data_IF_200643332056
#
_entry.id   IF_200643332056
#
_cell.length_a   1.000
_cell.length_b   1.000
_cell.length_c   1.000
_cell.angle_alpha   90.00
_cell.angle_beta   90.00
_cell.angle_gamma   90.00
#
_symmetry.space_group_name_H-M   'P 1'
#
loop_
_entity.id
_entity.type
_entity.pdbx_description
1 polymer ?
#
# COMPACT_ATOMS: atom_id res chain seq x y z
N UNK A 1 -3.51 -31.34 -13.71
CA UNK A 1 -2.66 -30.17 -12.80
C UNK A 1 -3.76 -29.35 -12.28
N UNK A 2 -3.53 -28.46 -11.45
CA UNK A 2 -4.13 -27.64 -10.65
C UNK A 2 -4.36 -26.20 -11.60
N UNK A 3 -4.74 -25.39 -11.80
CA UNK A 3 -5.29 -24.15 -12.13
C UNK A 3 -4.72 -23.27 -11.63
N UNK A 4 -3.99 -21.88 -11.85
CA UNK A 4 -3.49 -21.15 -10.91
C UNK A 4 -4.62 -20.60 -10.27
N UNK A 5 -4.32 -19.92 -9.09
CA UNK A 5 -5.62 -19.27 -7.95
C UNK A 5 -5.97 -17.72 -9.15
N UNK A 6 -7.26 -17.56 -8.72
CA UNK A 6 -7.87 -16.10 -9.23
C UNK A 6 -7.10 -15.17 -9.17
N UNK A 7 -6.71 -14.80 -7.86
CA UNK A 7 -5.46 -13.86 -7.52
C UNK A 7 -3.68 -13.77 -8.19
N UNK A 8 -3.30 -15.40 -8.85
CA UNK A 8 -2.60 -15.69 -9.36
C UNK A 8 -2.77 -15.08 -10.64
N UNK A 9 -4.02 -15.23 -11.42
CA UNK A 9 -4.39 -14.94 -12.75
C UNK A 9 -4.07 -13.33 -12.48
N UNK A 10 -4.85 -12.37 -11.94
CA UNK A 10 -5.04 -11.12 -11.39
C UNK A 10 -3.53 -10.38 -11.92
N UNK A 11 -2.34 -11.12 -11.16
CA UNK A 11 -1.12 -10.67 -10.92
C UNK A 11 0.05 -11.23 -12.03
N UNK A 12 -0.85 -12.09 -12.61
CA UNK A 12 0.29 -12.76 -13.97
C UNK A 12 1.09 -11.89 -14.66
N UNK A 13 2.18 -12.59 -15.65
CA UNK A 13 2.59 -11.67 -16.49
C UNK A 13 3.60 -11.14 -16.15
N UNK A 14 4.27 -9.46 -17.04
CA UNK A 14 5.04 -8.86 -16.59
C UNK A 14 4.91 -7.55 -16.11
N UNK A 15 5.67 -6.89 -14.79
CA UNK A 15 5.18 -5.50 -14.22
C UNK A 15 6.72 -4.56 -14.09
N UNK A 16 6.39 -3.66 -14.42
CA UNK A 16 7.38 -2.86 -14.22
C UNK A 16 7.34 -1.64 -13.14
N UNK A 17 7.89 -1.28 -12.31
CA UNK A 17 7.76 -0.18 -11.57
C UNK A 17 9.09 0.52 -10.54
N UNK A 18 8.51 1.15 -10.45
CA UNK A 18 9.93 2.46 -9.92
C UNK A 18 9.40 2.85 -8.32
N UNK A 19 9.37 1.70 -7.22
CA UNK A 19 8.79 2.29 -5.94
C UNK A 19 9.90 3.07 -5.38
N UNK A 20 9.68 4.23 -4.85
CA UNK A 20 10.70 5.48 -3.69
C UNK A 20 10.75 4.57 -2.90
N UNK A 21 12.29 4.66 -2.44
CA UNK A 21 12.61 4.35 -0.75
C UNK A 21 13.10 5.37 0.35
N UNK A 22 12.29 5.40 1.19
CA UNK A 22 12.49 5.97 2.22
C UNK A 22 13.10 5.23 4.24
N UNK A 23 13.69 6.35 4.34
CA UNK A 23 14.25 5.72 5.46
C UNK A 23 12.91 5.83 7.06
N UNK A 24 13.25 5.18 8.04
CA UNK A 24 12.46 5.20 9.50
C UNK A 24 12.05 6.80 9.46
N UNK A 25 13.06 7.72 9.48
CA UNK A 25 12.82 9.05 9.24
C UNK A 25 11.47 9.85 8.40
N UNK A 26 11.65 9.15 7.32
CA UNK A 26 10.73 9.49 5.88
C UNK A 26 11.15 10.53 5.21
N UNK A 27 12.85 10.23 5.40
CA UNK A 27 13.59 10.84 4.40
C UNK A 27 13.32 9.86 2.89
N UNK A 28 13.28 10.81 1.87
CA UNK A 28 13.25 10.08 0.57
C UNK A 28 15.28 9.74 0.18
N UNK A 29 15.45 8.80 -0.47
CA UNK A 29 16.42 7.90 -0.22
C UNK A 29 16.67 7.89 -1.48
N UNK A 30 15.98 7.66 -2.54
CA UNK A 30 16.35 7.25 -3.81
C UNK A 30 15.17 6.39 -4.41
N UNK A 31 15.49 5.54 -5.50
CA UNK A 31 13.93 4.66 -6.04
C UNK A 31 14.66 3.39 -6.39
N UNK A 32 13.88 1.98 -6.46
CA UNK A 32 14.46 1.07 -7.05
C UNK A 32 13.43 0.41 -8.33
N UNK A 33 14.54 0.62 -9.39
CA UNK A 33 13.90 0.08 -11.00
C UNK A 33 13.39 -1.37 -10.87
N UNK A 34 12.17 -2.04 -10.79
CA UNK A 34 12.10 -3.19 -10.54
C UNK A 34 11.06 -3.88 -11.63
N UNK A 35 11.79 -4.86 -12.93
CA UNK A 35 10.97 -5.63 -13.57
C UNK A 35 10.70 -7.21 -12.44
N UNK A 36 9.38 -7.75 -12.62
CA UNK A 36 8.68 -8.65 -12.26
C UNK A 36 8.13 -9.61 -13.39
N UNK A 37 8.36 -10.32 -13.18
CA UNK A 37 7.77 -11.55 -14.19
C UNK A 37 7.41 -13.15 -13.85
N UNK A 38 6.41 -13.53 -14.11
CA UNK A 38 6.17 -14.90 -12.91
C UNK A 38 5.35 -16.07 -14.71
N UNK A 39 5.96 -17.11 -14.37
CA UNK A 39 5.44 -18.43 -14.97
C UNK A 39 4.87 -19.19 -13.79
N UNK A 40 3.67 -19.44 -14.59
CA UNK A 40 2.91 -20.79 -13.30
C UNK A 40 3.05 -21.99 -13.95
N UNK A 41 3.69 -23.21 -13.23
CA UNK A 41 3.99 -24.60 -13.85
C UNK A 41 3.84 -25.28 -12.41
N UNK A 42 3.37 -26.91 -12.82
CA UNK A 42 3.62 -27.61 -11.77
C UNK A 42 2.64 -27.20 -10.30
N UNK A 43 1.76 -26.15 -10.34
CA UNK A 43 0.93 -25.77 -9.13
C UNK A 43 1.85 -24.75 -8.02
N UNK A 44 3.28 -24.42 -8.73
CA UNK A 44 3.68 -23.18 -8.41
C UNK A 44 3.92 -22.12 -9.20
N UNK A 45 4.15 -20.84 -8.70
CA UNK A 45 4.89 -19.96 -9.63
C UNK A 45 5.64 -18.97 -9.19
N UNK A 46 6.40 -19.29 -10.18
CA UNK A 46 7.69 -19.03 -10.00
C UNK A 46 7.60 -17.34 -10.71
N UNK A 47 8.12 -16.33 -9.64
CA UNK A 47 8.44 -15.26 -9.89
C UNK A 47 10.05 -14.77 -10.38
N UNK A 48 10.40 -14.24 -10.96
CA UNK A 48 11.51 -13.44 -11.48
C UNK A 48 11.74 -12.35 -11.45
N UNK A 49 12.73 -11.81 -10.62
CA UNK A 49 12.91 -9.86 -10.13
C UNK A 49 13.54 -10.16 -10.90
N UNK A 50 14.28 -8.65 -11.65
CA UNK A 50 15.32 -7.84 -11.49
C UNK A 50 15.05 -6.14 -11.03
N UNK A 51 16.02 -5.52 -10.87
CA UNK A 51 16.22 -4.58 -10.61
C UNK A 51 17.12 -3.52 -10.32
N UNK A 52 17.71 -2.68 -9.49
CA UNK A 52 18.97 -1.87 -9.28
C UNK A 52 18.24 -0.42 -8.36
N UNK A 53 18.83 -0.62 -7.19
CA UNK A 53 18.88 0.77 -6.39
C UNK A 53 19.93 2.41 -7.24
N UNK A 54 19.02 3.44 -7.26
CA UNK A 54 19.14 4.43 -7.57
C UNK A 54 19.31 5.44 -6.01
N UNK A 55 20.26 6.17 -6.00
CA UNK A 55 20.41 6.55 -4.87
C UNK A 55 20.51 5.68 -3.86
N UNK A 56 19.45 5.98 -2.07
CA UNK A 56 19.97 4.72 -1.12
C UNK A 56 20.41 5.36 0.16
N UNK A 57 21.61 6.50 -0.32
CA UNK A 57 22.77 6.81 0.58
C UNK A 57 22.77 5.52 1.50
N UNK A 58 22.93 5.46 2.95
CA UNK A 58 23.40 4.41 3.83
C UNK A 58 22.78 3.12 3.60
N UNK A 59 21.40 3.21 3.05
CA UNK A 59 20.83 1.77 2.58
C UNK A 59 20.89 1.18 1.62
N UNK A 60 21.95 1.96 0.35
CA UNK A 60 22.12 1.28 -0.94
C UNK A 60 22.57 0.09 -1.43
N UNK A 61 23.62 0.18 0.03
CA UNK A 61 23.69 -1.68 0.08
C UNK A 61 23.35 -2.09 0.78
N UNK A 62 22.18 -2.41 1.61
CA UNK A 62 21.66 -3.13 2.26
C UNK A 62 20.18 -3.38 1.08
N UNK A 63 19.75 -2.74 0.58
CA UNK A 63 18.44 -3.19 0.30
C UNK A 63 18.58 -3.52 -1.01
N UNK A 64 19.45 -3.47 -1.92
CA UNK A 64 19.78 -3.67 -3.64
C UNK A 64 19.74 -4.71 -3.90
N UNK A 65 18.83 -5.19 -5.15
CA UNK A 65 19.03 -6.17 -5.83
C UNK A 65 20.26 -6.72 -6.38
N UNK A 66 20.95 -7.10 -5.87
CA UNK A 66 22.37 -7.38 -6.30
C UNK A 66 22.35 -8.32 -7.76
N UNK A 67 21.54 -8.99 -7.81
CA UNK A 67 21.59 -10.10 -9.41
C UNK A 67 19.80 -10.44 -9.29
N UNK A 68 19.40 -10.59 -10.64
CA UNK A 68 17.94 -11.09 -10.41
C UNK A 68 18.23 -12.32 -9.79
N UNK A 69 16.83 -12.61 -9.16
CA UNK A 69 16.59 -13.73 -8.26
C UNK A 69 14.89 -14.39 -8.63
N UNK A 70 15.11 -15.54 -8.19
CA UNK A 70 13.50 -16.58 -8.28
C UNK A 70 13.15 -16.63 -6.58
N UNK A 71 11.87 -17.11 -6.44
CA UNK A 71 11.13 -17.40 -6.07
C UNK A 71 10.04 -18.08 -6.18
N UNK A 72 9.42 -18.98 -5.56
CA UNK A 72 7.84 -19.72 -5.93
C UNK A 72 6.86 -19.38 -4.61
N UNK A 73 5.90 -19.57 -5.11
CA UNK A 73 4.54 -18.72 -4.70
C UNK A 73 3.67 -20.16 -5.07
N UNK A 74 3.59 -20.83 -3.78
CA UNK A 74 2.31 -21.88 -3.67
C UNK A 74 0.85 -21.15 -2.86
N UNK A 75 -0.66 -21.29 -3.97
CA UNK A 75 -1.49 -20.60 -3.32
C UNK A 75 -2.14 -22.38 -2.92
N UNK A 76 -2.36 -21.68 -1.44
CA UNK A 76 -3.32 -22.78 -1.15
C UNK A 76 -5.39 -22.10 -0.86
N UNK A 77 -6.17 -22.45 -0.44
CA UNK A 77 -7.31 -21.77 -0.82
C UNK A 77 -7.03 -20.70 0.11
N UNK A 78 -7.07 -20.56 1.22
CA UNK A 78 -6.63 -19.37 1.91
C UNK A 78 -5.37 -18.61 2.11
N UNK A 79 -4.16 -19.18 1.90
CA UNK A 79 -2.84 -18.62 2.10
C UNK A 79 -2.34 -18.77 0.88
N UNK A 80 -0.97 -17.45 0.32
CA UNK A 80 -0.18 -17.86 -0.13
C UNK A 80 1.12 -17.92 -0.01
N UNK A 81 1.90 -19.51 0.10
CA UNK A 81 3.33 -19.61 0.47
C UNK A 81 4.19 -19.20 0.50
N UNK A 82 5.30 -18.47 0.28
CA UNK A 82 6.38 -17.66 -0.22
C UNK A 82 7.30 -18.76 -0.54
N UNK A 83 8.38 -18.95 -1.14
CA UNK A 83 9.44 -20.12 -0.55
C UNK A 83 10.76 -19.62 -1.73
N UNK A 84 11.78 -19.53 -0.96
CA UNK A 84 12.71 -19.12 -2.22
C UNK A 84 13.86 -18.90 -1.00
N UNK A 85 15.51 -18.83 -2.01
CA UNK A 85 16.85 -18.41 -1.02
C UNK A 85 16.64 -17.18 -0.25
N UNK A 86 15.59 -16.11 -1.16
CA UNK A 86 16.56 -14.65 -0.78
C UNK A 86 14.98 -14.33 -0.36
N UNK A 87 13.75 -14.98 -0.44
CA UNK A 87 12.24 -14.86 0.42
C UNK A 87 11.41 -16.06 0.89
N UNK A 88 10.92 -15.60 1.67
CA UNK A 88 10.12 -16.56 2.80
C UNK A 88 8.99 -15.96 3.35
N UNK A 89 8.14 -16.16 3.08
CA UNK A 89 6.65 -15.80 4.20
C UNK A 89 5.66 -16.69 3.62
N UNK A 90 4.25 -15.93 4.01
CA UNK A 90 3.31 -15.85 3.73
C UNK A 90 2.34 -14.32 3.05
N UNK A 91 1.21 -14.91 2.68
CA UNK A 91 0.08 -13.68 2.08
C UNK A 91 -0.95 -14.08 2.01
N UNK A 92 -2.14 -13.05 2.24
CA UNK A 92 -3.83 -13.25 2.20
C UNK A 92 -4.11 -12.47 1.07
N UNK A 93 -4.48 -12.97 -0.05
CA UNK A 93 -5.63 -12.32 -0.91
C UNK A 93 -6.75 -12.06 -0.42
N UNK A 94 -7.31 -10.65 -0.94
CA UNK A 94 -8.75 -10.34 -0.60
C UNK A 94 -9.02 -9.54 -2.19
N UNK A 95 -9.45 -10.42 -2.99
CA UNK A 95 -9.68 -9.78 -4.33
C UNK A 95 -8.56 -9.46 -4.83
N UNK A 96 -8.35 -8.25 -5.24
CA UNK A 96 -7.02 -7.46 -6.15
C UNK A 96 -6.29 -6.61 -5.23
N UNK A 97 -6.21 -7.33 -3.74
CA UNK A 97 -5.67 -6.62 -2.43
C UNK A 97 -4.69 -7.97 -1.83
N UNK A 98 -3.60 -7.98 -1.74
CA UNK A 98 -2.95 -9.26 -0.85
C UNK A 98 -2.02 -8.15 0.29
N UNK A 99 -2.34 -8.92 1.36
CA UNK A 99 -1.75 -8.88 2.68
C UNK A 99 -0.42 -9.52 3.05
N UNK A 100 1.04 -9.29 2.63
CA UNK A 100 1.99 -9.97 2.86
C UNK A 100 3.18 -10.30 3.10
N UNK A 101 3.96 -10.85 4.66
CA UNK A 101 4.66 -11.02 4.90
C UNK A 101 5.72 -12.03 4.81
N UNK A 102 6.78 -11.65 4.81
CA UNK A 102 8.41 -12.15 4.14
C UNK A 102 9.27 -11.78 4.96
N UNK A 103 10.05 -12.51 5.05
CA UNK A 103 11.70 -12.40 5.52
C UNK A 103 12.90 -12.55 4.70
N UNK A 104 13.36 -11.65 4.45
CA UNK A 104 14.54 -11.45 3.37
C UNK A 104 16.01 -11.75 4.51
N UNK A 105 16.12 -12.71 4.34
CA UNK A 105 17.51 -13.17 4.76
C UNK A 105 18.90 -12.68 4.63
N UNK A 106 18.98 -12.02 2.82
CA UNK A 106 20.01 -10.65 2.42
C UNK A 106 19.80 -9.54 2.89
N UNK A 107 18.56 -9.11 3.17
CA UNK A 107 18.31 -8.05 3.97
C UNK A 107 18.66 -8.21 5.77
N UNK A 108 18.28 -9.47 5.91
CA UNK A 108 18.18 -9.45 7.55
C UNK A 108 17.09 -8.56 7.78
N UNK A 109 15.77 -8.71 7.16
CA UNK A 109 14.36 -7.96 7.40
C UNK A 109 13.39 -8.49 6.82
N UNK A 110 12.13 -8.01 8.05
CA UNK A 110 11.44 -9.01 7.75
C UNK A 110 10.16 -7.50 7.15
N UNK A 111 9.41 -8.11 6.01
CA UNK A 111 8.91 -7.31 5.14
C UNK A 111 7.06 -7.21 5.25
N UNK A 112 6.65 -5.97 5.58
CA UNK A 112 5.00 -6.29 5.86
C UNK A 112 4.47 -5.98 4.16
N UNK A 113 4.07 -6.27 3.53
CA UNK A 113 3.98 -5.77 2.46
C UNK A 113 2.25 -5.96 1.90
N UNK A 114 1.80 -4.46 1.56
CA UNK A 114 0.73 -4.44 0.77
C UNK A 114 0.27 -4.27 -0.97
N UNK A 115 -0.22 -5.27 -1.45
CA UNK A 115 0.32 -5.52 -3.08
C UNK A 115 -1.01 -5.05 -3.07
N UNK A 116 -1.81 -4.04 -4.07
CA UNK A 116 -2.88 -3.67 -4.69
C UNK A 116 -3.32 -3.46 -5.96
N UNK A 117 -3.90 -4.58 -6.54
CA UNK A 117 -3.97 -4.47 -8.09
C UNK A 117 -5.31 -3.79 -8.93
N UNK A 118 -5.03 -3.46 -9.42
CA UNK A 118 -5.88 -1.90 -9.72
C UNK A 118 -6.01 -2.09 -11.98
N UNK A 119 -6.47 -2.92 -12.16
CA UNK A 119 -6.39 -3.23 -13.78
C UNK A 119 -4.79 -3.82 -13.97
N UNK A 120 -4.40 -2.70 -14.85
CA UNK A 120 -2.91 -3.05 -15.47
C UNK A 120 -1.87 -2.03 -14.45
N UNK A 121 -2.61 -1.65 -13.26
CA UNK A 121 -1.83 -0.76 -12.21
C UNK A 121 -1.67 -1.55 -10.81
N UNK A 122 -0.48 -1.43 -10.41
CA UNK A 122 -0.73 -2.12 -8.72
C UNK A 122 0.61 -0.88 -8.20
N UNK A 123 -0.44 -0.92 -6.81
CA UNK A 123 0.21 0.04 -5.74
C UNK A 123 0.95 -0.78 -4.72
N UNK A 124 2.03 -0.62 -4.78
CA UNK A 124 2.84 -1.59 -3.53
C UNK A 124 3.36 -0.50 -3.21
N UNK A 125 3.21 -1.37 -1.31
CA UNK A 125 3.96 -0.31 -0.42
C UNK A 125 4.25 -1.82 0.57
N UNK A 126 5.60 -1.56 0.84
CA UNK A 126 6.14 -2.49 1.74
C UNK A 126 7.43 -1.72 3.14
N UNK A 127 6.99 -2.34 4.34
CA UNK A 127 7.54 -1.54 5.23
C UNK A 127 8.55 -2.83 6.00
N UNK A 128 9.94 -2.22 6.41
CA UNK A 128 10.79 -3.07 6.54
C UNK A 128 11.41 -2.84 7.63
N UNK A 129 11.44 -4.35 8.71
CA UNK A 129 11.74 -4.13 10.00
C UNK A 129 13.21 -5.10 10.49
N UNK A 130 13.73 -4.55 10.81
CA UNK A 130 14.69 -5.20 11.87
C UNK A 130 14.79 -5.71 13.32
N UNK A 131 14.22 -7.07 13.86
CA UNK A 131 13.64 -6.89 14.96
C UNK A 131 12.37 -5.93 15.05
N UNK A 132 12.31 -5.15 16.18
CA UNK A 132 11.26 -4.01 16.20
C UNK A 132 11.34 -2.65 15.42
N UNK A 133 12.80 -2.70 14.90
CA UNK A 133 13.04 -1.58 14.89
C UNK A 133 12.24 -1.19 13.10
N UNK A 134 11.71 -0.53 12.82
CA UNK A 134 10.97 0.03 11.23
C UNK A 134 13.17 0.63 10.67
N UNK A 135 13.24 0.13 9.63
CA UNK A 135 14.59 0.58 9.33
C UNK A 135 14.03 0.87 8.02
N UNK A 136 13.24 1.13 7.03
CA UNK A 136 12.91 1.75 5.78
C UNK A 136 11.27 1.78 4.97
N UNK A 137 10.78 2.07 4.01
CA UNK A 137 9.74 2.05 3.12
C UNK A 137 9.84 2.00 2.25
N UNK A 138 9.29 0.81 1.08
CA UNK A 138 9.21 0.82 -0.30
C UNK A 138 7.94 1.25 -0.61
N UNK A 139 7.62 2.16 -1.52
CA UNK A 139 6.37 2.55 -2.04
C UNK A 139 6.01 2.97 -3.27
N UNK A 140 5.38 2.67 -4.56
CA UNK A 140 5.17 2.92 -5.83
C UNK A 140 4.28 2.64 -6.64
N UNK A 141 4.23 2.72 -7.70
CA UNK A 141 3.05 1.92 -8.76
C UNK A 141 3.83 1.29 -9.62
N UNK A 142 3.66 0.02 -10.08
CA UNK A 142 3.65 -0.66 -10.76
C UNK A 142 2.93 -0.58 -12.00
N UNK A 143 3.22 -1.18 -13.85
CA UNK A 143 2.60 -1.16 -14.82
C UNK A 143 2.86 -2.58 -15.56
N UNK A 144 1.89 -3.04 -15.91
CA UNK A 144 2.17 -4.04 -17.05
C UNK A 144 1.77 -3.64 -18.09
N UNK A 145 1.20 -2.32 -18.67
CA UNK A 145 1.03 -1.80 -19.51
C UNK A 145 2.18 -1.06 -20.38
N UNK A 146 2.62 -1.99 -21.16
CA UNK A 146 4.14 -1.57 -21.98
C UNK A 146 3.72 0.21 -22.29
N UNK A 147 2.61 0.53 -22.84
CA UNK A 147 2.02 2.17 -23.35
C UNK A 147 2.22 3.21 -22.82
N UNK A 148 1.79 2.45 -20.93
CA UNK A 148 1.91 3.36 -19.89
C UNK A 148 3.35 3.17 -19.16
N UNK A 149 4.21 2.50 -19.65
CA UNK A 149 5.50 2.02 -18.79
C UNK A 149 6.52 3.14 -18.53
N UNK A 150 6.80 3.91 -19.62
CA UNK A 150 7.67 4.71 -19.92
C UNK A 150 6.97 6.22 -18.74
N UNK A 151 5.81 6.11 -18.94
CA UNK A 151 5.03 7.17 -18.34
C UNK A 151 5.06 7.36 -16.76
N UNK A 152 4.97 6.14 -16.66
CA UNK A 152 4.64 5.88 -14.98
C UNK A 152 5.88 5.79 -14.34
N UNK A 153 7.43 5.46 -14.95
CA UNK A 153 8.50 5.62 -14.64
C UNK A 153 8.83 6.93 -14.34
N UNK A 154 8.66 7.63 -15.55
CA UNK A 154 9.12 9.23 -15.55
C UNK A 154 8.30 9.81 -14.30
N UNK A 155 6.50 9.91 -14.73
CA UNK A 155 6.22 10.05 -13.34
C UNK A 155 6.74 9.66 -11.66
N UNK A 156 6.89 8.54 -11.42
CA UNK A 156 7.41 8.11 -10.11
C UNK A 156 8.81 8.85 -9.87
N UNK A 157 9.59 8.96 -10.83
CA UNK A 157 10.96 9.84 -10.44
C UNK A 157 10.52 10.84 -10.50
N UNK A 158 9.36 11.65 -10.72
CA UNK A 158 9.28 13.35 -10.53
C UNK A 158 8.66 13.16 -8.97
N UNK A 159 7.43 12.22 -8.99
CA UNK A 159 6.67 12.52 -7.50
C UNK A 159 6.80 11.48 -7.02
N UNK A 160 7.61 10.34 -6.84
CA UNK A 160 8.40 9.68 -6.03
C UNK A 160 8.41 9.87 -4.66
N UNK A 161 9.26 11.01 -4.33
CA UNK A 161 9.80 12.22 -3.41
C UNK A 161 9.08 12.69 -2.79
N UNK A 162 7.64 13.22 -3.68
CA UNK A 162 6.69 14.14 -3.34
C UNK A 162 5.92 13.68 -1.97
N UNK A 163 5.58 14.74 -0.94
CA UNK A 163 5.56 14.58 0.13
C UNK A 163 3.74 14.56 0.17
N UNK A 164 3.19 13.03 0.49
CA UNK A 164 1.98 12.67 0.97
C UNK A 164 1.39 14.08 1.47
N UNK A 165 0.59 14.60 0.68
CA UNK A 165 -0.32 15.80 1.40
C UNK A 165 -2.40 15.89 1.36
N UNK A 166 -1.90 14.53 2.78
CA UNK A 166 -3.31 14.68 3.86
C UNK A 166 -2.66 15.23 5.09
N UNK A 167 -2.65 16.58 5.24
CA UNK A 167 -3.67 17.54 4.64
C UNK A 167 -3.69 18.28 3.45
N UNK A 168 -3.98 18.39 2.42
CA UNK A 168 -3.93 18.86 1.02
C UNK A 168 -3.99 20.75 1.61
N UNK A 169 -3.21 21.61 0.64
CA UNK A 169 -3.58 22.95 0.45
C UNK A 169 -4.66 23.04 0.21
N UNK A 170 -5.65 22.28 -0.32
CA UNK A 170 -6.95 22.15 -1.24
C UNK A 170 -8.30 21.67 -0.50
N UNK A 171 -9.35 22.63 -0.23
CA UNK A 171 -10.42 21.62 0.10
C UNK A 171 -10.37 20.64 -0.82
N UNK A 172 -10.75 19.38 -0.52
CA UNK A 172 -10.97 18.05 -1.12
C UNK A 172 -12.02 17.24 -0.94
N UNK A 173 -12.66 16.95 -2.02
CA UNK A 173 -13.66 15.72 -1.68
C UNK A 173 -13.07 14.32 -2.59
N UNK A 174 -13.45 13.11 -2.08
CA UNK A 174 -13.13 11.96 -2.36
C UNK A 174 -13.97 10.79 -2.02
N UNK A 175 -14.46 10.41 -3.18
CA UNK A 175 -15.51 9.06 -3.25
C UNK A 175 -15.23 7.97 -4.06
N UNK A 176 -15.35 6.65 -3.33
CA UNK A 176 -15.84 5.62 -4.24
C UNK A 176 -16.18 4.46 -3.67
N UNK A 177 -16.41 3.28 -4.55
CA UNK A 177 -17.13 2.13 -3.95
C UNK A 177 -15.87 0.99 -3.47
N UNK A 178 -15.40 0.39 -2.49
CA UNK A 178 -14.48 -0.44 -2.13
C UNK A 178 -15.48 -1.75 -2.15
N UNK A 179 -14.11 -2.65 -2.64
CA UNK A 179 -14.56 -4.32 -2.04
C UNK A 179 -14.39 -4.30 -0.91
N UNK A 180 -15.05 -5.06 -0.10
CA UNK A 180 -15.31 -5.49 1.30
C UNK A 180 -15.31 -6.73 1.18
N UNK A 181 -13.93 -7.39 2.05
CA UNK A 181 -13.72 -8.90 1.95
C UNK A 181 -13.98 -8.88 3.69
N UNK A 182 -14.46 -10.49 4.08
CA UNK A 182 -14.54 -11.10 5.28
C UNK A 182 -12.65 -11.39 6.02
N UNK A 183 -12.49 -11.12 6.66
CA UNK A 183 -11.39 -12.24 7.53
C UNK A 183 -11.09 -13.48 6.84
N UNK A 184 -11.75 -14.33 6.68
CA UNK A 184 -11.98 -15.65 5.99
C UNK A 184 -11.57 -15.31 4.59
N UNK A 185 -11.58 -14.08 3.83
CA UNK A 185 -11.30 -14.14 2.39
C UNK A 185 -12.82 -14.18 1.78
N UNK A 186 -13.95 -14.01 1.79
CA UNK A 186 -15.21 -14.02 1.40
C UNK A 186 -15.76 -12.68 1.25
N UNK A 187 -16.34 -12.68 -0.48
CA UNK A 187 -16.37 -11.41 -0.30
C UNK A 187 -17.63 -11.09 0.29
N UNK A 188 -17.75 -9.67 0.57
CA UNK A 188 -19.21 -9.38 1.59
C UNK A 188 -19.63 -8.15 0.89
N UNK A 189 -19.51 -7.88 -0.69
CA UNK A 189 -19.96 -6.78 -1.04
C UNK A 189 -19.30 -5.74 -1.66
N UNK A 190 -19.83 -4.53 -1.80
CA UNK A 190 -19.20 -3.28 -1.56
C UNK A 190 -19.66 -2.20 -0.68
N UNK A 191 -18.92 -1.28 -0.09
CA UNK A 191 -18.81 -0.27 0.62
C UNK A 191 -18.47 1.21 -0.19
N UNK A 192 -19.74 2.20 0.01
CA UNK A 192 -19.30 3.43 -0.46
C UNK A 192 -18.62 4.13 0.69
N UNK A 193 -17.60 4.56 0.26
CA UNK A 193 -16.58 5.37 0.90
C UNK A 193 -16.71 6.97 0.54
N UNK A 194 -16.31 7.83 1.61
CA UNK A 194 -16.42 9.84 1.19
C UNK A 194 -15.64 9.95 2.38
N UNK A 195 -14.97 10.84 1.74
CA UNK A 195 -13.10 11.24 2.53
C UNK A 195 -13.63 12.93 2.24
N UNK A 196 -13.97 13.92 2.66
CA UNK A 196 -13.70 15.45 2.65
C UNK A 196 -12.25 15.74 3.89
N UNK A 197 -11.93 16.56 3.18
CA UNK A 197 -10.43 17.33 3.68
C UNK A 197 -10.68 18.65 3.55
N UNK A 198 -10.75 19.16 4.52
CA UNK A 198 -10.87 20.99 4.78
C UNK A 198 -9.23 21.44 5.32
N UNK A 199 -8.65 21.70 5.08
CA UNK A 199 -7.41 22.40 5.38
C UNK A 199 -7.87 23.56 6.31
N UNK A 200 -7.14 23.53 7.56
CA UNK A 200 -7.03 24.76 8.48
C UNK A 200 -6.16 25.51 8.21
N UNK A 201 -4.90 24.50 8.32
CA UNK A 201 -3.52 25.45 7.88
C UNK A 201 -2.41 24.28 7.18
N UNK A 202 -1.31 24.66 7.22
CA UNK A 202 -0.48 23.85 6.27
C UNK A 202 -0.25 22.61 7.32
N UNK A 203 -0.23 22.64 8.37
CA UNK A 203 -0.05 21.49 9.48
C UNK A 203 -1.49 20.71 9.76
N UNK A 204 -2.59 21.15 9.89
CA UNK A 204 -3.92 20.91 10.02
C UNK A 204 -5.11 20.84 9.20
N UNK A 205 -5.55 19.70 9.42
CA UNK A 205 -7.05 19.41 8.48
C UNK A 205 -7.97 18.61 9.55
N UNK A 206 -9.44 19.14 8.34
CA UNK A 206 -10.30 18.39 9.05
C UNK A 206 -10.88 17.28 8.22
N UNK A 207 -10.95 16.43 8.36
CA UNK A 207 -11.04 15.01 7.84
C UNK A 207 -12.57 14.78 7.96
N UNK A 208 -13.48 14.21 7.49
CA UNK A 208 -15.26 13.91 7.39
C UNK A 208 -14.66 12.30 6.83
N UNK A 209 -15.18 11.19 7.46
CA UNK A 209 -14.74 10.23 6.80
C UNK A 209 -15.93 9.36 7.05
N UNK A 210 -17.12 9.20 5.90
CA UNK A 210 -18.24 8.44 5.60
C UNK A 210 -18.24 6.95 5.19
N UNK A 211 -19.07 5.77 5.60
CA UNK A 211 -18.94 4.49 5.39
C UNK A 211 -20.10 4.27 5.26
N UNK A 212 -20.51 3.81 3.77
CA UNK A 212 -21.78 3.36 4.28
C UNK A 212 -22.25 2.20 3.18
N UNK A 213 -23.35 1.13 3.49
CA UNK A 213 -23.76 -0.35 3.11
C UNK A 213 -23.46 -1.13 4.10
N UNK A 214 -22.46 -2.09 3.56
CA UNK A 214 -22.33 -3.79 5.07
C UNK A 214 -21.67 -3.30 6.38
N UNK A 215 -21.14 -1.75 6.12
CA UNK A 215 -20.16 -1.34 7.48
C UNK A 215 -20.96 0.05 7.22
N UNK A 216 -21.27 0.65 8.32
CA UNK A 216 -21.81 2.10 7.91
C UNK A 216 -21.15 2.75 9.54
N UNK A 217 -19.93 3.92 8.79
CA UNK A 217 -19.43 5.01 9.76
C UNK A 217 -19.37 6.21 9.08
N UNK A 218 -19.69 6.84 10.42
CA UNK A 218 -19.38 8.38 10.37
C UNK A 218 -18.76 8.91 11.27
N UNK A 219 -17.24 9.64 11.29
CA UNK A 219 -16.25 10.19 11.84
C UNK A 219 -15.77 11.42 11.27
N UNK A 220 -15.83 12.31 12.43
CA UNK A 220 -15.24 13.87 12.40
C UNK A 220 -14.01 14.06 13.17
N UNK A 221 -12.49 14.05 11.96
CA UNK A 221 -10.83 13.76 12.60
C UNK A 221 -10.44 14.90 12.10
N UNK A 222 -10.01 15.70 13.18
CA UNK A 222 -8.72 16.71 13.12
C UNK A 222 -7.72 15.89 12.96
N UNK A 223 -6.84 15.95 12.28
CA UNK A 223 -5.53 15.48 11.30
C UNK A 223 -4.36 16.74 12.03
N UNK A 224 -3.40 16.65 12.54
CA UNK A 224 -2.30 17.41 12.87
C UNK A 224 -1.02 16.40 12.21
N UNK A 225 -0.47 17.08 11.96
CA UNK A 225 1.23 16.42 10.81
C UNK A 225 2.38 17.40 12.13
N UNK A 226 3.07 16.24 12.14
CA UNK A 226 4.24 16.69 13.21
C UNK A 226 5.57 15.79 12.25
N UNK A 227 6.21 16.41 11.17
CA UNK A 227 7.27 15.67 9.91
C UNK A 227 6.58 14.82 9.56
N UNK A 228 6.84 13.27 9.49
CA UNK A 228 6.30 12.07 8.89
C UNK A 228 4.99 11.52 9.79
N UNK A 229 4.81 12.15 11.20
CA UNK A 229 3.71 11.54 11.88
C UNK A 229 2.70 12.22 11.47
N UNK A 230 1.50 11.72 11.63
CA UNK A 230 0.17 12.56 12.22
C UNK A 230 -0.59 12.53 13.59
N UNK A 231 -1.27 12.86 14.01
CA UNK A 231 -2.04 12.43 14.91
C UNK A 231 -3.26 12.57 14.52
N UNK A 232 -4.52 11.97 14.70
CA UNK A 232 -5.50 11.87 14.48
C UNK A 232 -6.60 12.22 15.78
N UNK A 233 -7.67 12.92 15.89
CA UNK A 233 -8.47 13.10 16.99
C UNK A 233 -9.89 13.92 16.59
N UNK A 234 -10.96 12.96 17.09
CA UNK A 234 -12.27 12.90 16.56
C UNK A 234 -13.21 12.43 18.33
N UNK A 235 -14.05 13.20 18.16
CA UNK A 235 -15.40 12.43 19.22
C UNK A 235 -15.53 11.08 19.65
N UNK A 236 -15.22 10.62 18.95
CA UNK A 236 -15.50 8.84 18.13
C UNK A 236 -14.60 7.95 17.85
N UNK A 237 -13.47 8.85 17.78
CA UNK A 237 -12.00 8.25 16.98
C UNK A 237 -10.87 8.90 17.18
N UNK A 238 -9.78 8.36 17.35
CA UNK A 238 -8.58 8.99 17.77
C UNK A 238 -7.11 7.23 17.05
N UNK A 239 -6.25 8.11 17.05
CA UNK A 239 -5.16 7.31 16.26
C UNK A 239 -3.91 8.15 16.01
N UNK A 240 -3.00 7.75 15.12
CA UNK A 240 -2.00 8.18 14.20
C UNK A 240 -1.52 7.86 12.99
N UNK A 241 -0.51 8.18 12.07
CA UNK A 241 -0.28 8.25 10.87
C UNK A 241 1.33 7.76 10.76
N UNK A 242 1.71 7.93 9.80
CA UNK A 242 2.97 7.76 8.90
C UNK A 242 2.49 8.23 7.64
N UNK A 243 3.55 8.94 7.26
CA UNK A 243 3.35 9.13 5.58
C UNK A 243 4.97 9.17 5.21
N UNK A 244 4.88 8.36 4.33
CA UNK A 244 6.19 8.24 3.73
C UNK A 244 6.31 8.61 1.61
N UNK A 245 5.94 10.07 1.21
CA UNK A 245 5.89 10.09 0.22
C UNK A 245 4.54 10.15 -0.05
N UNK A 246 4.08 10.06 -1.21
CA UNK A 246 2.71 9.60 -1.43
C UNK A 246 2.04 8.64 -0.39
N UNK A 247 2.54 7.75 0.22
CA UNK A 247 1.86 6.87 1.02
C UNK A 247 1.45 7.33 2.39
N UNK A 248 0.45 7.19 3.01
CA UNK A 248 0.19 7.50 4.35
C UNK A 248 -0.58 5.96 4.91
N UNK A 249 0.37 5.70 6.21
CA UNK A 249 -0.37 4.51 6.83
C UNK A 249 -0.72 5.13 7.94
N UNK A 250 -2.15 4.71 7.97
CA UNK A 250 -3.34 4.79 9.39
C UNK A 250 -3.80 3.65 10.23
N UNK A 251 -3.74 4.44 11.65
CA UNK A 251 -4.23 3.75 12.56
C UNK A 251 -5.28 4.25 13.27
N UNK A 252 -6.64 3.97 13.57
CA UNK A 252 -7.48 4.87 14.05
C UNK A 252 -8.70 3.47 14.52
N UNK A 253 -8.45 4.10 16.24
CA UNK A 253 -9.68 3.46 17.52
C UNK A 253 -10.49 4.38 17.48
N UNK A 254 -11.90 3.35 17.38
CA UNK A 254 -13.23 3.79 17.32
C UNK A 254 -13.37 3.89 19.09
N UNK A 255 -14.36 4.79 19.40
CA UNK A 255 -14.49 4.43 20.77
C UNK A 255 -15.86 2.93 21.13
N UNK A 256 -16.48 2.81 19.83
CA UNK A 256 -17.10 1.52 20.12
C UNK A 256 -16.33 0.04 20.01
N UNK A 257 -15.27 0.56 20.02
CA UNK A 257 -13.90 -0.87 19.97
C UNK A 257 -13.24 -1.32 19.14
N UNK A 258 -13.82 -0.69 17.81
CA UNK A 258 -12.78 -1.09 16.41
C UNK A 258 -11.77 -0.38 16.29
N UNK A 259 -10.94 -1.13 15.45
CA UNK A 259 -9.68 -0.50 15.50
C UNK A 259 -9.44 -0.44 13.44
N UNK A 260 -9.14 0.60 12.46
CA UNK A 260 -9.11 0.92 11.48
C UNK A 260 -7.40 1.15 11.76
N UNK A 261 -6.65 -0.15 10.28
CA UNK A 261 -5.11 -0.01 9.94
C UNK A 261 -5.73 -0.25 8.55
N UNK A 262 -4.51 1.22 8.07
CA UNK A 262 -4.97 1.39 6.51
C UNK A 262 -3.91 2.18 6.15
N UNK A 263 -3.83 1.59 4.58
CA UNK A 263 -3.02 2.59 3.92
C UNK A 263 -4.02 3.76 2.98
N UNK A 264 -3.37 4.65 2.62
CA UNK A 264 -3.77 5.53 2.07
C UNK A 264 -2.28 6.36 0.53
N UNK A 265 -3.02 5.81 -0.53
CA UNK A 265 -1.95 6.24 -1.07
C UNK A 265 -2.17 7.04 -2.81
N UNK A 266 -1.64 8.52 -2.54
CA UNK A 266 -1.66 9.21 -3.63
C UNK A 266 -1.14 9.07 -5.37
N UNK A 267 -2.16 8.57 -6.10
CA UNK A 267 -1.84 7.50 -7.37
C UNK A 267 -1.35 8.85 -8.19
N UNK A 268 -1.93 9.64 -8.58
CA UNK A 268 -1.21 11.14 -9.38
C UNK A 268 -1.20 12.32 -8.83
N UNK A 269 -0.63 12.58 -7.69
CA UNK A 269 0.16 14.05 -7.19
C UNK A 269 1.15 14.01 -7.86
N UNK A 270 1.41 15.19 -8.11
CA UNK A 270 2.48 15.85 -8.38
C UNK A 270 3.52 16.54 -7.23
N UNK A 271 4.36 17.44 -7.96
CA UNK A 271 5.30 18.14 -6.52
C UNK A 271 4.67 19.20 -6.59
N UNK A 272 4.36 19.68 -5.44
CA UNK A 272 4.01 21.09 -5.11
C UNK A 272 2.74 21.41 -5.44
N UNK A 273 2.01 20.30 -6.44
CA UNK A 273 0.91 20.72 -6.91
C UNK A 273 -0.64 20.33 -6.54
N UNK A 274 -0.99 20.43 -4.82
CA UNK A 274 -2.15 19.66 -4.39
C UNK A 274 -2.50 18.42 -4.39
N UNK A 275 -3.40 18.16 -4.14
CA UNK A 275 -4.00 16.94 -4.12
C UNK A 275 -4.66 16.00 -5.32
N UNK A 276 -3.71 15.03 -5.72
CA UNK A 276 -4.02 14.40 -6.71
C UNK A 276 -5.54 13.90 -7.00
N UNK A 277 -5.71 13.28 -8.20
CA UNK A 277 -7.37 13.09 -8.48
C UNK A 277 -7.66 11.49 -8.22
N UNK A 278 -7.00 10.57 -7.55
CA UNK A 278 -6.87 9.29 -7.51
C UNK A 278 -6.36 8.49 -5.84
N UNK A 279 -6.65 8.17 -5.27
CA UNK A 279 -6.23 7.81 -3.73
C UNK A 279 -6.87 6.58 -4.00
N UNK A 280 -5.94 5.33 -3.65
CA UNK A 280 -5.77 4.03 -3.58
C UNK A 280 -5.90 3.91 -2.09
N UNK A 281 -6.88 3.10 -1.39
CA UNK A 281 -6.74 2.99 -0.28
C UNK A 281 -7.01 1.29 -0.21
N UNK A 282 -6.43 1.21 1.21
CA UNK A 282 -6.67 -0.22 1.72
C UNK A 282 -7.49 0.09 3.01
N UNK A 283 -7.86 -0.51 4.15
CA UNK A 283 -8.35 -0.78 5.36
C UNK A 283 -8.67 -2.14 6.08
N UNK A 284 -8.32 -2.55 7.16
CA UNK A 284 -8.28 -3.93 7.64
C UNK A 284 -8.98 -3.27 8.69
N UNK A 285 -10.22 -3.76 9.01
CA UNK A 285 -10.86 -3.45 9.92
C UNK A 285 -10.85 -4.63 11.16
N UNK A 286 -10.63 -4.55 12.46
CA UNK A 286 -10.44 -5.45 13.57
C UNK A 286 -11.61 -4.93 14.61
N UNK A 287 -11.70 -5.74 15.72
CA UNK A 287 -12.73 -5.45 16.62
C UNK A 287 -12.17 -6.70 17.92
N UNK A 288 -12.11 -5.92 18.46
CA UNK A 288 -11.43 -6.49 19.88
C UNK A 288 -10.15 -7.30 19.44
N UNK A 289 -9.47 -7.15 18.61
CA UNK A 289 -8.07 -7.50 17.67
C UNK A 289 -7.99 -8.60 17.17
N UNK A 290 -9.24 -8.83 16.66
CA UNK A 290 -9.49 -9.70 15.69
C UNK A 290 -9.93 -9.09 14.63
N UNK A 291 -9.24 -9.66 12.87
CA UNK A 291 -9.46 -8.88 11.96
C UNK A 291 -11.19 -9.60 11.60
N UNK A 292 -12.02 -8.54 11.37
CA UNK A 292 -13.29 -9.18 10.82
C UNK A 292 -13.32 -8.68 9.27
N UNK A 293 -13.00 -7.66 8.73
CA UNK A 293 -13.25 -7.06 7.27
C UNK A 293 -12.13 -6.48 6.85
N UNK A 294 -11.68 -6.82 5.54
CA UNK A 294 -10.75 -5.71 4.80
C UNK A 294 -11.49 -5.49 3.31
N UNK A 295 -10.86 -3.58 3.16
CA UNK A 295 -11.56 -3.04 2.32
C UNK A 295 -10.68 -2.33 1.96
N UNK A 296 -11.35 -2.40 0.21
CA UNK A 296 -10.03 -1.90 -0.94
C UNK A 296 -10.62 -1.42 -2.13
N UNK A 297 -10.09 -0.53 -2.20
CA UNK A 297 -10.22 0.26 -4.02
C UNK A 297 -9.84 1.80 -4.32
N UNK A 298 -9.94 2.75 -4.95
CA UNK A 298 -10.34 4.12 -5.44
C UNK A 298 -11.21 4.79 -4.81
N UNK A 299 -10.71 5.51 -4.43
CA UNK A 299 -11.49 7.10 -4.53
C UNK A 299 -10.99 8.38 -5.08
N UNK A 300 -12.08 8.72 -6.21
CA UNK A 300 -12.03 9.50 -6.96
C UNK A 300 -12.49 10.65 -6.27
N UNK A 301 -11.49 12.18 -7.12
CA UNK A 301 -11.78 13.58 -6.57
C UNK A 301 -12.69 13.96 -7.11
N UNK A 302 -13.85 14.64 -6.69
CA UNK A 302 -14.68 15.50 -7.03
C UNK A 302 -14.54 16.84 -7.01
#
# INVERSE_FOLDING_TARGET
>A
MSAPSEFQQRIAGEWVGRPSLFDAEGTWRGFEDIRRSSVFAEGVTTYYMDGGLTGGGDLAGRFALGAPFAFGVRDSDADRIYTGPDFFGSGQPYGGFVDANYYGPGWQVSLKTWNQTLGDTQVYSSVLYQGPAMVGVFNGIYTRDPALTEERIANETRCGAAIFTVPTKDKSRYAGDLELWSAGQQPLGRLRMELEIDPVNLLVAEHRLVMSGPVESRWRITVRRDGVRSFHEGPDVWGNGNSYGRANFVRLHTADGRRLIGREFMMDAEPGMGAGSRLAVVYQMFEHNTLTAVMHGVLERS
#
